data_IF_186323385789
#
_entry.id   IF_186323385789
#
_cell.length_a   1.000
_cell.length_b   1.000
_cell.length_c   1.000
_cell.angle_alpha   90.00
_cell.angle_beta   90.00
_cell.angle_gamma   90.00
#
_symmetry.space_group_name_H-M   'P 1'
#
loop_
_entity.id
_entity.type
_entity.pdbx_description
1 polymer ?
#
# COMPACT_ATOMS: atom_id res chain seq x y z
N UNK A 1 -3.48 -0.04 5.00
CA UNK A 1 -2.37 0.98 5.16
C UNK A 1 -2.68 2.54 5.24
N UNK A 2 -1.76 3.40 6.21
CA UNK A 2 -1.85 4.87 6.40
C UNK A 2 -1.06 5.85 5.94
N UNK A 3 -1.95 6.90 4.97
CA UNK A 3 -1.01 7.57 4.73
C UNK A 3 -0.94 9.07 5.75
N UNK A 4 0.59 9.16 5.61
CA UNK A 4 0.52 10.01 6.74
C UNK A 4 1.72 11.05 6.34
N UNK A 5 0.80 12.44 7.08
CA UNK A 5 1.46 13.36 6.62
C UNK A 5 3.11 13.79 7.64
N UNK A 6 4.12 13.20 6.83
CA UNK A 6 5.58 13.32 7.55
C UNK A 6 6.47 14.67 8.66
N UNK A 7 5.47 15.87 8.29
CA UNK A 7 5.56 17.03 8.55
C UNK A 7 4.93 17.29 10.14
N UNK A 8 3.80 16.98 10.08
CA UNK A 8 2.71 16.55 11.44
C UNK A 8 2.58 15.36 11.64
N UNK A 9 3.22 14.33 11.64
CA UNK A 9 3.23 12.73 11.55
C UNK A 9 1.76 12.47 11.66
N UNK A 10 1.08 12.98 11.37
CA UNK A 10 -1.19 12.91 11.24
C UNK A 10 -1.04 12.34 9.94
N UNK A 11 -1.81 10.85 10.34
CA UNK A 11 -2.53 10.20 9.13
C UNK A 11 -3.68 11.21 8.30
N UNK A 12 -3.36 11.19 7.04
CA UNK A 12 -4.14 11.94 6.46
C UNK A 12 -5.08 10.95 5.69
N UNK A 13 -5.03 9.88 5.79
CA UNK A 13 -6.27 8.58 4.82
C UNK A 13 -5.63 7.71 5.20
N UNK A 14 -6.90 6.49 5.50
CA UNK A 14 -6.60 5.19 5.27
C UNK A 14 -6.71 4.82 3.56
N UNK A 15 -5.54 3.65 3.16
CA UNK A 15 -5.69 3.05 2.10
C UNK A 15 -6.08 1.11 2.32
N UNK A 16 -6.87 1.07 1.54
CA UNK A 16 -7.19 -0.25 1.33
C UNK A 16 -5.91 -1.27 0.62
N UNK A 17 -5.17 -1.97 1.33
CA UNK A 17 -3.42 -2.82 0.54
C UNK A 17 -4.45 -4.22 0.26
N UNK A 18 -4.98 -4.83 0.46
CA UNK A 18 -5.61 -5.84 -0.02
C UNK A 18 -5.77 -7.07 1.29
N UNK A 19 -5.19 -8.36 1.19
CA UNK A 19 -4.86 -9.37 2.13
C UNK A 19 -4.05 -9.65 2.62
N UNK A 20 -3.54 -10.05 3.49
CA UNK A 20 -2.18 -10.13 4.31
C UNK A 20 -0.91 -9.35 2.76
N UNK A 21 -1.07 -7.98 3.33
CA UNK A 21 0.18 -7.66 2.75
C UNK A 21 1.50 -7.91 3.06
N UNK A 22 2.62 -7.99 2.52
CA UNK A 22 3.75 -8.34 2.78
C UNK A 22 4.75 -7.56 2.34
N UNK A 23 4.81 -7.43 1.21
CA UNK A 23 5.79 -6.14 0.28
C UNK A 23 5.46 -5.57 -0.37
N UNK A 24 5.68 -4.01 -0.77
CA UNK A 24 5.66 -2.93 -1.37
C UNK A 24 6.83 -2.39 -2.52
N UNK A 25 5.95 -1.93 -3.48
CA UNK A 25 6.73 -1.16 -4.19
C UNK A 25 6.68 -0.19 -5.03
N UNK A 26 7.33 1.10 -5.32
CA UNK A 26 6.86 1.95 -6.02
C UNK A 26 7.53 1.78 -7.76
N UNK A 27 6.71 2.43 -8.66
CA UNK A 27 7.16 2.64 -9.68
C UNK A 27 7.54 4.28 -10.18
N UNK A 28 7.23 5.30 -9.35
CA UNK A 28 7.22 6.74 -9.57
C UNK A 28 5.85 6.80 -10.18
N UNK A 29 5.07 6.35 -10.20
CA UNK A 29 3.27 6.57 -10.38
C UNK A 29 2.62 5.75 -9.90
N UNK A 30 2.59 4.58 -9.07
CA UNK A 30 1.84 3.62 -8.48
C UNK A 30 2.25 3.22 -7.47
N UNK A 31 1.57 2.81 -6.27
CA UNK A 31 2.11 1.63 -5.42
C UNK A 31 1.48 0.25 -5.99
N UNK A 32 2.62 -0.75 -5.56
CA UNK A 32 2.60 -2.44 -5.63
C UNK A 32 2.05 -2.84 -4.50
N UNK A 33 1.61 -3.59 -3.80
CA UNK A 33 1.12 -4.90 -2.47
C UNK A 33 1.63 -5.77 -3.10
N UNK A 34 2.08 -6.56 -2.57
CA UNK A 34 1.98 -8.20 -2.79
C UNK A 34 1.49 -8.51 -1.57
N UNK A 35 0.92 -9.71 -1.84
CA UNK A 35 -0.33 -10.27 -0.89
C UNK A 35 0.09 -11.78 -1.14
N UNK A 36 0.60 -11.82 0.71
CA UNK A 36 0.72 -13.50 0.52
C UNK A 36 -0.83 -13.96 0.67
N UNK A 37 -1.54 -14.29 0.47
CA UNK A 37 -2.40 -15.54 0.26
C UNK A 37 -1.87 -16.14 -0.81
N UNK A 38 -2.83 -17.71 -0.72
CA UNK A 38 -2.48 -19.11 -1.04
C UNK A 38 -2.43 -19.08 -2.69
N UNK A 39 -2.51 -17.89 -3.63
CA UNK A 39 -2.67 -18.01 -4.50
C UNK A 39 -1.62 -16.38 -5.77
N UNK A 40 -1.28 -15.90 -4.33
CA UNK A 40 -0.08 -14.97 -4.90
C UNK A 40 -0.26 -13.68 -5.88
N UNK A 41 -1.55 -12.93 -5.57
CA UNK A 41 -1.68 -11.29 -5.73
C UNK A 41 -1.19 -10.28 -5.78
N UNK A 42 -1.41 -9.07 -6.60
CA UNK A 42 -0.71 -8.32 -6.37
C UNK A 42 -2.17 -7.32 -6.37
N UNK A 43 -2.00 -6.20 -5.30
CA UNK A 43 -2.97 -4.88 -5.46
C UNK A 43 -2.39 -4.17 -6.37
N UNK A 44 -2.61 -3.21 -6.60
CA UNK A 44 -2.57 -1.76 -7.16
C UNK A 44 -3.08 -0.69 -6.51
N UNK A 45 -2.60 0.49 -6.38
CA UNK A 45 -3.26 1.60 -5.36
C UNK A 45 -2.29 2.63 -6.37
N UNK A 46 -3.30 3.72 -6.56
CA UNK A 46 -2.86 4.75 -7.90
C UNK A 46 -2.91 5.63 -6.47
N UNK A 47 -1.59 6.79 -6.57
CA UNK A 47 -1.43 7.54 -5.47
C UNK A 47 -1.74 9.16 -6.07
#
# INVERSE_FOLDING_TARGET
>A
MSKIDPVSNTVTATVNAGFYPVEVAFDGTNIWVANRIYLGTVSKIRV
#
